data_IF_695827781439
#
_entry.id   IF_695827781439
#
_cell.length_a   1.000
_cell.length_b   1.000
_cell.length_c   1.000
_cell.angle_alpha   90.00
_cell.angle_beta   90.00
_cell.angle_gamma   90.00
#
_symmetry.space_group_name_H-M   'P 1'
#
loop_
_entity.id
_entity.type
_entity.pdbx_description
1 polymer ?
#
# COMPACT_ATOMS: atom_id res chain seq x y z
N UNK A 1 12.16 -6.52 -6.12
CA UNK A 1 11.66 -5.49 -5.58
C UNK A 1 12.37 -4.38 -5.75
N UNK A 2 11.72 -3.19 -5.90
CA UNK A 2 12.06 -2.02 -6.84
C UNK A 2 11.67 -0.35 -5.91
N UNK A 3 12.60 0.53 -5.06
CA UNK A 3 11.74 1.60 -4.50
C UNK A 3 12.00 2.46 -5.47
N UNK A 4 10.79 3.17 -5.69
CA UNK A 4 10.20 3.99 -6.37
C UNK A 4 10.61 5.51 -5.81
N UNK A 5 10.77 6.31 -6.58
CA UNK A 5 11.53 7.58 -6.29
C UNK A 5 10.55 8.68 -5.11
N UNK A 6 9.25 8.14 -5.01
CA UNK A 6 8.23 8.27 -3.87
C UNK A 6 8.79 7.99 -2.86
N UNK A 7 9.65 7.28 -2.03
CA UNK A 7 10.35 6.44 -1.12
C UNK A 7 9.52 4.87 -1.00
N UNK A 8 8.28 4.10 -1.82
CA UNK A 8 7.46 3.44 -1.65
C UNK A 8 8.27 2.23 -2.54
N UNK A 9 8.78 1.18 -1.99
CA UNK A 9 9.06 -0.01 -3.09
C UNK A 9 7.98 -0.38 -3.02
N UNK A 10 8.07 -1.34 -4.57
CA UNK A 10 7.44 -2.04 -5.23
C UNK A 10 7.53 -3.80 -5.39
N UNK A 11 6.64 -4.70 -5.04
CA UNK A 11 6.92 -5.92 -5.50
C UNK A 11 6.01 -6.76 -5.98
N UNK A 12 5.77 -7.70 -6.96
CA UNK A 12 4.94 -8.28 -7.41
C UNK A 12 5.51 -9.60 -6.74
N UNK A 13 3.88 -9.90 -6.35
CA UNK A 13 3.63 -11.57 -6.15
C UNK A 13 2.61 -12.25 -6.32
N UNK A 14 2.79 -13.68 -7.28
CA UNK A 14 1.96 -13.63 -8.41
C UNK A 14 2.36 -14.81 -9.44
N UNK A 15 2.12 -15.46 -10.41
CA UNK A 15 2.25 -16.30 -11.57
C UNK A 15 2.00 -16.26 -12.82
N UNK A 16 1.69 -16.94 -13.83
CA UNK A 16 0.93 -17.27 -15.21
C UNK A 16 -0.65 -16.52 -15.07
N UNK A 17 -1.27 -17.23 -13.94
CA UNK A 17 -2.52 -17.39 -13.61
C UNK A 17 -3.19 -16.36 -13.10
N UNK A 18 -2.10 -15.28 -12.26
CA UNK A 18 -2.74 -13.85 -11.96
C UNK A 18 -1.70 -13.42 -11.12
N UNK A 19 -1.93 -12.63 -10.17
CA UNK A 19 -1.39 -11.83 -8.98
C UNK A 19 -1.15 -10.18 -8.43
N UNK A 20 -0.77 -10.08 -7.83
CA UNK A 20 -0.86 -8.86 -7.16
C UNK A 20 0.79 -8.07 -7.10
N UNK A 21 0.40 -7.03 -6.91
CA UNK A 21 1.70 -5.66 -6.73
C UNK A 21 1.34 -5.62 -5.52
N UNK A 22 2.35 -5.83 -4.64
CA UNK A 22 2.36 -5.22 -3.52
C UNK A 22 3.14 -3.95 -3.12
N UNK A 23 3.05 -2.84 -2.33
CA UNK A 23 3.50 -1.65 -2.15
C UNK A 23 3.35 -1.11 -0.39
N UNK A 24 4.84 -1.17 -0.38
CA UNK A 24 5.13 -0.88 1.08
C UNK A 24 5.71 0.62 1.34
N UNK A 25 5.76 1.02 2.45
CA UNK A 25 6.52 2.39 2.94
C UNK A 25 6.71 2.42 4.36
N UNK A 26 7.52 2.55 4.52
CA UNK A 26 8.38 2.68 6.37
C UNK A 26 7.46 3.39 6.74
N UNK A 27 7.02 4.33 6.57
CA UNK A 27 5.69 5.34 7.47
C UNK A 27 4.53 5.13 7.03
N UNK A 28 4.48 4.42 5.95
CA UNK A 28 2.63 3.61 5.88
C UNK A 28 2.37 3.07 7.49
N UNK A 29 0.87 3.52 7.41
CA UNK A 29 0.35 3.08 9.04
C UNK A 29 0.73 1.91 9.06
N UNK A 30 1.46 1.59 10.21
CA UNK A 30 1.61 0.16 10.81
C UNK A 30 2.48 -0.15 10.10
N UNK A 31 3.25 0.11 9.16
CA UNK A 31 4.03 -0.79 7.78
C UNK A 31 2.90 -1.57 7.16
N UNK A 32 1.56 -1.01 6.68
CA UNK A 32 0.87 -2.00 6.07
C UNK A 32 1.22 -1.73 4.66
N UNK A 33 0.91 -2.45 3.81
CA UNK A 33 1.26 -2.75 2.49
C UNK A 33 -0.26 -2.35 1.59
N UNK A 34 0.29 -1.86 0.80
CA UNK A 34 -1.52 -1.61 -0.28
C UNK A 34 -0.69 -3.07 -1.23
N UNK A 35 -2.18 -3.60 -1.54
CA UNK A 35 -2.02 -3.96 -2.71
C UNK A 35 -2.75 -3.71 -3.92
N UNK A 36 -2.94 -4.35 -5.06
CA UNK A 36 -3.16 -3.60 -6.19
C UNK A 36 -3.12 -4.94 -6.92
N UNK A 37 -4.42 -5.67 -7.36
CA UNK A 37 -4.68 -6.55 -8.50
C UNK A 37 -5.33 -6.50 -9.27
N UNK A 38 -6.04 -7.38 -10.07
CA UNK A 38 -7.08 -7.41 -11.39
C UNK A 38 -8.47 -6.89 -10.65
N UNK A 39 -8.59 -7.19 -8.95
CA UNK A 39 -9.46 -6.69 -8.33
C UNK A 39 -10.02 -4.78 -8.41
N UNK A 40 -8.58 -4.29 -8.24
CA UNK A 40 -8.55 -2.84 -7.95
C UNK A 40 -7.33 -2.67 -6.66
N UNK A 41 -7.51 -1.59 -6.15
CA UNK A 41 -6.56 -1.28 -4.91
C UNK A 41 -6.93 -1.52 -3.91
N UNK A 42 -6.78 -2.13 -3.16
CA UNK A 42 -6.98 -2.48 -1.42
C UNK A 42 -5.66 -1.84 -0.72
N UNK A 43 -6.68 -1.24 0.73
CA UNK A 43 -5.41 -1.00 1.43
C UNK A 43 -6.29 -1.15 3.10
N UNK A 44 -5.74 -1.67 3.95
CA UNK A 44 -5.99 -2.12 5.34
C UNK A 44 -7.85 -2.44 5.06
N UNK A 45 -7.84 -3.47 4.63
CA UNK A 45 -9.24 -3.92 4.28
C UNK A 45 -10.12 -3.26 3.66
N UNK A 46 -10.06 -1.99 3.02
CA UNK A 46 -10.86 -0.99 2.12
C UNK A 46 -10.19 -0.75 1.06
N UNK A 47 -11.33 -0.88 -0.20
CA UNK A 47 -11.26 -0.48 -1.56
C UNK A 47 -11.24 1.00 -1.51
N UNK A 48 -9.84 1.22 -2.34
CA UNK A 48 -9.63 2.82 -2.86
C UNK A 48 -9.71 2.92 -4.58
N UNK A 49 -10.27 4.16 -5.14
CA UNK A 49 -10.42 4.26 -6.38
C UNK A 49 -9.12 4.10 -6.95
N UNK A 50 -7.84 5.06 -6.24
CA UNK A 50 -6.61 4.46 -7.16
C UNK A 50 -4.84 4.19 -6.14
N UNK A 51 -4.26 3.75 -6.71
CA UNK A 51 -2.84 3.76 -5.65
C UNK A 51 -2.45 5.33 -5.35
N UNK A 52 -2.80 5.94 -6.14
CA UNK A 52 -2.27 7.83 -5.54
C UNK A 52 -3.45 7.73 -4.15
N UNK A 53 -4.63 7.68 -4.39
CA UNK A 53 -5.45 7.73 -2.84
C UNK A 53 -5.14 6.67 -1.85
N UNK A 54 -4.62 5.36 -2.15
CA UNK A 54 -4.36 4.16 -1.18
C UNK A 54 -2.85 4.64 -0.43
N UNK A 55 -2.07 5.58 -1.65
CA UNK A 55 -0.44 5.99 -0.64
C UNK A 55 -1.22 7.39 0.41
N UNK A 56 -2.05 7.91 -0.22
CA UNK A 56 -2.19 9.13 0.88
C UNK A 56 -2.72 8.75 2.21
N UNK A 57 -3.72 7.53 1.92
CA UNK A 57 -4.44 7.07 3.34
C UNK A 57 -3.39 6.55 3.97
N UNK A 58 -2.47 5.76 3.05
CA UNK A 58 -1.92 4.95 3.45
C UNK A 58 -0.53 6.01 4.66
N UNK A 59 -0.21 7.13 4.37
CA UNK A 59 0.61 8.37 5.28
C UNK A 59 -0.33 9.12 6.00
N UNK A 60 -1.51 9.43 5.60
CA UNK A 60 -2.77 10.21 6.55
C UNK A 60 -3.34 9.78 7.79
N UNK A 61 -3.76 8.11 7.42
CA UNK A 61 -4.53 7.21 8.33
C UNK A 61 -3.04 7.69 9.68
N UNK A 62 -4.19 7.75 10.72
CA UNK A 62 -3.60 8.49 12.29
C UNK A 62 -2.31 8.03 12.57
N UNK A 63 -1.29 8.86 12.70
CA UNK A 63 -0.33 9.07 13.36
C UNK A 63 -0.89 8.41 14.84
N UNK A 64 -0.94 7.04 15.41
CA UNK A 64 -1.77 6.74 16.95
C UNK A 64 -1.01 8.25 17.80
N UNK A 65 -1.93 9.09 17.84
CA UNK A 65 -1.59 10.05 19.23
C UNK A 65 -1.13 9.45 20.35
N UNK A 66 -0.19 9.17 20.57
CA UNK A 66 0.33 9.06 21.72
C UNK A 66 -0.74 9.37 22.87
N UNK A 67 -1.44 8.33 23.39
CA UNK A 67 -2.40 7.93 24.79
C UNK A 67 -1.22 8.38 25.61
N UNK A 68 -1.12 9.46 26.47
CA UNK A 68 -0.58 10.02 27.54
C UNK A 68 -0.73 8.94 28.47
#
# INVERSE_FOLDING_TARGET
MKTLKDGWTKKFKGDERGGAWIYTHPDAFDGRAIVVNGSGVRFNGMWLDSLDEAKRVALTAPTQVEAG
#
